data_IF_985170038102
#
_entry.id   IF_985170038102
#
_cell.length_a   1.000
_cell.length_b   1.000
_cell.length_c   1.000
_cell.angle_alpha   90.00
_cell.angle_beta   90.00
_cell.angle_gamma   90.00
#
_symmetry.space_group_name_H-M   'P 1'
#
loop_
_entity.id
_entity.type
_entity.pdbx_description
1 polymer ?
#
# COMPACT_ATOMS: atom_id res chain seq x y z
N UNK A 1 -5.18 -2.59 -12.40
CA UNK A 1 -7.13 -2.07 -12.14
C UNK A 1 -7.83 -3.60 -11.45
N UNK A 2 -7.71 -4.10 -10.26
CA UNK A 2 -8.59 -4.49 -9.38
C UNK A 2 -10.02 -4.22 -8.68
N UNK A 3 -11.00 -5.01 -9.58
CA UNK A 3 -12.62 -5.14 -8.49
C UNK A 3 -12.58 -6.35 -7.93
N UNK A 4 -12.01 -6.38 -6.57
CA UNK A 4 -11.94 -7.81 -5.74
C UNK A 4 -11.86 -7.91 -4.53
N UNK A 5 -12.43 -8.76 -3.91
CA UNK A 5 -12.63 -8.90 -2.22
C UNK A 5 -11.13 -7.92 -1.48
N UNK A 6 -11.21 -7.64 -0.33
CA UNK A 6 -10.28 -7.12 0.58
C UNK A 6 -8.92 -7.86 0.68
N UNK A 7 -9.32 -9.22 1.12
CA UNK A 7 -9.05 -10.10 1.34
C UNK A 7 -7.92 -10.89 0.27
N UNK A 8 -8.86 -10.79 -1.21
CA UNK A 8 -7.81 -11.21 -2.51
C UNK A 8 -6.88 -10.22 -2.66
N UNK A 9 -7.77 -8.60 -2.63
CA UNK A 9 -6.60 -7.74 -3.11
C UNK A 9 -5.34 -7.55 -1.91
N UNK A 10 -5.30 -7.87 -0.36
CA UNK A 10 -4.54 -8.15 0.35
C UNK A 10 -3.38 -9.32 -0.33
N UNK A 11 -4.00 -10.21 -0.20
CA UNK A 11 -3.36 -11.80 -0.92
C UNK A 11 -2.51 -11.58 -1.91
N UNK A 12 -2.78 -10.61 -2.99
CA UNK A 12 -2.72 -10.04 -4.31
C UNK A 12 -1.17 -9.33 -4.24
N UNK A 13 -1.35 -8.43 -3.45
CA UNK A 13 -0.51 -7.57 -2.85
C UNK A 13 1.05 -8.25 -2.04
N UNK A 14 0.12 -9.19 -0.64
CA UNK A 14 1.53 -9.36 -0.49
C UNK A 14 2.48 -10.42 -1.53
N UNK A 15 1.56 -11.10 -2.21
CA UNK A 15 2.46 -11.98 -3.40
C UNK A 15 3.29 -11.22 -4.09
N UNK A 16 3.56 -9.48 -3.97
CA UNK A 16 4.09 -8.84 -4.93
C UNK A 16 5.70 -8.70 -3.98
N UNK A 17 5.39 -9.01 -2.96
CA UNK A 17 6.84 -9.15 -1.93
C UNK A 17 6.80 -8.25 -0.62
N UNK A 18 7.79 -8.17 -0.13
CA UNK A 18 8.02 -6.82 0.70
C UNK A 18 8.51 -5.77 0.05
N UNK A 19 8.07 -4.75 0.85
CA UNK A 19 8.69 -3.38 -0.42
C UNK A 19 6.65 -2.37 0.16
N UNK A 20 7.42 -1.04 -0.41
CA UNK A 20 6.40 -0.02 -0.28
C UNK A 20 5.92 0.26 -1.65
N UNK A 21 4.23 0.60 -1.62
CA UNK A 21 3.89 0.39 -2.95
C UNK A 21 2.49 1.74 -3.01
N UNK A 22 2.59 2.30 -3.88
CA UNK A 22 1.66 3.21 -4.57
C UNK A 22 0.11 2.40 -3.84
N UNK A 23 -0.91 2.69 -4.12
CA UNK A 23 -1.99 2.56 -4.06
C UNK A 23 -3.39 3.35 -4.58
N UNK A 24 -3.86 3.10 -5.37
CA UNK A 24 -4.61 3.92 -6.13
C UNK A 24 -6.61 3.84 -5.71
N UNK A 25 -6.97 4.33 -5.14
CA UNK A 25 -8.51 4.06 -4.74
C UNK A 25 -9.73 4.99 -5.91
N UNK A 26 -11.07 4.54 -5.39
CA UNK A 26 -12.15 5.14 -5.99
C UNK A 26 -11.76 7.02 -6.30
N UNK A 27 -11.47 7.18 -4.94
CA UNK A 27 -11.49 9.04 -4.40
C UNK A 27 -10.47 9.46 -3.83
N UNK A 28 -9.46 8.48 -3.41
CA UNK A 28 -8.32 8.30 -2.17
C UNK A 28 -7.37 7.63 -2.76
N UNK A 29 -6.29 7.94 -2.07
CA UNK A 29 -4.70 7.13 -2.54
C UNK A 29 -4.27 7.26 -1.31
N UNK A 30 -2.95 6.28 -1.03
CA UNK A 30 -2.70 5.66 -0.19
C UNK A 30 -1.04 4.84 -0.51
N UNK A 31 -0.45 4.55 0.76
CA UNK A 31 0.61 3.54 0.58
C UNK A 31 0.18 1.99 0.89
N UNK A 32 0.87 1.00 0.06
CA UNK A 32 0.78 -0.18 0.92
C UNK A 32 1.97 -0.51 1.59
N UNK A 33 2.30 -0.83 2.66
CA UNK A 33 3.34 -1.50 3.22
C UNK A 33 2.87 -3.07 2.91
N UNK A 34 4.20 -3.82 2.80
CA UNK A 34 4.59 -4.66 2.96
C UNK A 34 5.56 -5.63 3.41
N UNK A 35 4.89 -6.37 4.76
CA UNK A 35 6.46 -6.56 5.54
C UNK A 35 5.92 -7.94 6.19
N UNK A 36 6.86 -8.97 5.50
CA UNK A 36 6.78 -10.29 6.52
C UNK A 36 5.35 -10.98 5.79
N UNK A 37 5.09 -10.27 4.96
CA UNK A 37 3.29 -10.63 4.23
C UNK A 37 2.42 -9.98 4.53
N UNK A 38 2.83 -9.48 5.79
CA UNK A 38 1.28 -8.46 6.59
C UNK A 38 1.52 -7.05 5.45
N UNK A 39 -0.03 -7.11 4.71
CA UNK A 39 -0.34 -5.97 4.38
C UNK A 39 -1.05 -4.81 4.91
N UNK A 40 -0.23 -3.40 5.00
CA UNK A 40 -1.17 -2.31 6.02
C UNK A 40 -1.35 -1.21 4.84
N UNK A 41 -2.22 -0.64 5.01
CA UNK A 41 -2.86 0.87 4.68
C UNK A 41 -2.40 1.85 5.40
N UNK A 42 -1.18 2.62 4.99
CA UNK A 42 -0.66 3.87 4.94
C UNK A 42 -1.00 4.67 4.59
N UNK A 43 -2.19 6.11 5.16
CA UNK A 43 -3.05 7.06 4.35
C UNK A 43 -3.26 8.06 5.29
N UNK A 44 -3.65 9.36 4.51
CA UNK A 44 -4.17 10.20 5.34
C UNK A 44 -5.88 10.45 5.35
N UNK A 45 -6.38 9.28 6.51
CA UNK A 45 -7.68 9.06 6.33
C UNK A 45 -8.73 10.25 6.08
N UNK A 46 -9.55 9.94 5.25
CA UNK A 46 -11.16 10.94 5.45
C UNK A 46 -11.79 9.64 6.19
N UNK A 47 -11.84 8.93 6.68
CA UNK A 47 -12.95 8.17 7.38
C UNK A 47 -12.09 7.92 8.82
N UNK A 48 -13.43 8.22 9.77
CA UNK A 48 -12.55 8.53 11.17
C UNK A 48 -12.03 9.78 11.45
N UNK A 49 -10.69 9.61 12.06
CA UNK A 49 -10.31 10.74 12.79
C UNK A 49 -9.42 11.29 11.78
N UNK A 50 -10.02 11.23 10.57
CA UNK A 50 -8.92 12.42 10.09
C UNK A 50 -7.19 12.42 10.23
N UNK A 51 -6.72 11.47 10.45
CA UNK A 51 -5.51 12.04 10.46
C UNK A 51 -4.63 10.67 9.20
N UNK A 52 -3.29 10.81 9.59
CA UNK A 52 -2.25 9.50 9.00
C UNK A 52 -2.50 8.58 9.67
N UNK A 53 -3.01 7.47 9.57
CA UNK A 53 -3.28 6.08 9.92
C UNK A 53 -2.32 4.81 8.88
N UNK A 54 -2.22 4.37 9.86
CA UNK A 54 -1.78 3.01 9.33
C UNK A 54 -2.25 1.57 9.97
N UNK A 55 -2.95 0.90 9.24
CA UNK A 55 -4.04 -0.24 9.55
C UNK A 55 -4.37 -1.21 8.82
N UNK A 56 -4.82 -2.69 8.97
CA UNK A 56 -4.88 -3.44 8.03
C UNK A 56 -5.75 -3.27 6.98
N UNK A 57 -4.81 -3.75 5.51
CA UNK A 57 -5.50 -3.21 4.13
C UNK A 57 -6.55 -3.61 4.37
N UNK A 58 -7.20 -5.08 4.85
CA UNK A 58 -8.25 -5.90 4.67
C UNK A 58 -9.50 -5.13 5.17
N UNK A 59 -8.85 -4.27 6.48
CA UNK A 59 -10.55 -3.55 7.70
C UNK A 59 -10.65 -2.24 7.18
N UNK A 60 -9.66 -1.95 6.64
CA UNK A 60 -9.82 -0.40 5.86
C UNK A 60 -11.10 0.03 5.66
N UNK A 61 -11.56 1.18 6.08
CA UNK A 61 -12.72 1.05 5.26
C UNK A 61 -12.56 1.61 3.82
N UNK A 62 -11.71 3.01 3.53
CA UNK A 62 -11.16 3.46 2.31
C UNK A 62 -10.80 2.03 1.14
N UNK A 63 -10.45 1.17 1.49
CA UNK A 63 -10.77 0.53 0.36
C UNK A 63 -12.25 -0.36 0.41
N UNK A 64 -13.15 -0.69 1.31
CA UNK A 64 -14.38 -1.15 1.32
C UNK A 64 -15.18 0.02 0.48
N UNK A 65 -15.04 1.56 0.31
CA UNK A 65 -15.46 1.92 -0.19
C UNK A 65 -15.57 2.16 -1.76
N UNK A 66 -13.94 1.47 -2.13
CA UNK A 66 -13.20 1.43 -3.36
C UNK A 66 -13.59 0.58 -4.47
N UNK A 67 -13.91 -0.71 -3.34
CA UNK A 67 -13.94 -2.27 -4.27
C UNK A 67 -15.26 -1.78 -5.60
N UNK A 68 -15.74 -1.42 -5.62
CA UNK A 68 -17.19 -0.80 -7.04
C UNK A 68 -16.27 0.41 -8.12
N UNK A 69 -15.15 0.82 -7.63
CA UNK A 69 -14.51 1.69 -8.75
C UNK A 69 -13.12 0.54 -8.83
N UNK A 70 -12.78 -0.42 -8.20
CA UNK A 70 -11.45 -0.86 -8.17
C UNK A 70 -10.20 -0.48 -7.67
N UNK A 71 -8.92 -0.52 -7.85
CA UNK A 71 -7.71 -0.43 -7.19
C UNK A 71 -6.52 -0.57 -7.95
N UNK A 72 -5.68 0.63 -8.20
CA UNK A 72 -4.73 0.66 -8.72
C UNK A 72 -3.25 -0.07 -7.67
N UNK A 73 -2.63 -1.08 -8.33
CA UNK A 73 -1.26 -0.65 -7.28
C UNK A 73 0.08 -0.69 -8.10
N UNK A 74 1.20 -0.13 -7.80
CA UNK A 74 2.32 0.01 -8.05
C UNK A 74 3.36 0.25 -7.19
N UNK A 75 4.68 -0.79 -7.27
CA UNK A 75 5.39 -0.12 -6.73
C UNK A 75 5.90 1.28 -6.41
N UNK A 76 6.63 1.76 -5.17
CA UNK A 76 7.75 3.03 -5.12
C UNK A 76 8.89 2.61 -6.07
N UNK A 77 9.61 1.62 -5.76
CA UNK A 77 10.94 1.61 -6.27
C UNK A 77 10.59 0.28 -7.15
N UNK A 78 11.60 0.22 -8.28
CA UNK A 78 12.01 -1.14 -9.03
C UNK A 78 12.73 -1.99 -8.57
N UNK A 79 13.61 -1.02 -7.70
CA UNK A 79 15.19 -1.41 -7.10
C UNK A 79 14.96 -1.00 -5.70
N UNK A 80 15.00 -2.69 -4.98
CA UNK A 80 14.74 -2.26 -4.14
C UNK A 80 16.43 -2.42 -2.46
N UNK A 81 17.26 -2.29 -3.35
CA UNK A 81 18.55 -1.45 -3.40
C UNK A 81 18.54 -0.32 -3.05
N UNK A 82 18.26 0.49 -3.54
CA UNK A 82 17.84 1.92 -3.27
C UNK A 82 17.30 2.18 -2.07
N UNK A 83 15.86 1.36 -2.08
CA UNK A 83 15.69 1.73 -0.16
C UNK A 83 15.93 1.08 1.12
N UNK A 84 16.81 0.28 0.51
CA UNK A 84 18.06 -0.59 1.49
C UNK A 84 19.11 0.63 1.88
N UNK A 85 19.58 1.19 0.82
CA UNK A 85 20.60 2.52 0.82
C UNK A 85 20.04 3.32 1.64
N UNK A 86 19.18 3.67 1.27
CA UNK A 86 18.26 5.17 2.29
C UNK A 86 18.33 4.46 3.65
N UNK A 87 17.59 3.84 3.71
CA UNK A 87 17.03 2.86 5.23
C UNK A 87 18.48 3.44 5.79
N UNK A 88 20.01 2.45 5.32
CA UNK A 88 20.66 2.58 5.99
C UNK A 88 21.62 4.17 6.18
N UNK A 89 21.01 5.23 5.54
CA UNK A 89 22.08 6.25 5.62
C UNK A 89 22.73 6.14 4.56
N UNK A 90 23.34 5.13 3.55
CA UNK A 90 24.40 5.38 2.85
C UNK A 90 24.41 6.19 1.65
N UNK A 91 24.93 6.41 0.90
CA UNK A 91 24.91 7.51 -0.41
C UNK A 91 24.34 6.38 -1.46
N UNK A 92 23.64 6.28 -2.56
CA UNK A 92 23.02 6.20 -3.73
C UNK A 92 24.01 6.04 -4.94
N UNK A 93 24.75 5.20 -4.67
CA UNK A 93 25.65 4.63 -5.68
C UNK A 93 25.27 5.28 -7.37
N UNK A 94 25.58 6.13 -8.57
CA UNK A 94 25.34 6.89 -9.40
C UNK A 94 25.13 6.12 -10.73
#
# INVERSE_FOLDING_TARGET
>A
YFSVPAESLAARIAGLGDGLYIIGLANHIGFVVVDGGEVRLVHASYTGAQVVTDEPLVSAQAIADSRPKGYFVTPVMHDDRLADLWLRGVAVPL
#
